data_IF_818692098071
#
_entry.id   IF_818692098071
#
_cell.length_a   1.000
_cell.length_b   1.000
_cell.length_c   1.000
_cell.angle_alpha   90.00
_cell.angle_beta   90.00
_cell.angle_gamma   90.00
#
_symmetry.space_group_name_H-M   'P 1'
#
loop_
_entity.id
_entity.type
_entity.pdbx_description
1 polymer ?
#
# COMPACT_ATOMS: atom_id res chain seq x y z
N UNK A 1 -14.10 9.12 20.89
CA UNK A 1 -12.83 8.79 19.89
C UNK A 1 -11.49 9.17 19.43
N UNK A 2 -10.79 8.28 19.72
CA UNK A 2 -9.65 8.26 19.15
C UNK A 2 -9.33 9.11 18.42
N UNK A 3 -8.45 10.51 18.01
CA UNK A 3 -7.65 11.29 16.86
C UNK A 3 -6.82 10.04 16.39
N UNK A 4 -7.40 9.78 14.75
CA UNK A 4 -5.86 9.28 13.47
C UNK A 4 -4.80 10.31 14.11
N UNK A 5 -3.84 9.94 14.55
CA UNK A 5 -2.01 10.64 14.31
C UNK A 5 -1.57 10.90 13.54
N UNK A 6 -1.15 11.91 13.01
CA UNK A 6 -0.59 12.33 12.11
C UNK A 6 0.02 11.48 11.02
N UNK A 7 -0.29 11.24 9.84
CA UNK A 7 1.24 9.99 9.12
C UNK A 7 2.41 10.61 9.33
N UNK A 8 3.44 9.53 9.89
CA UNK A 8 5.07 9.90 10.51
C UNK A 8 5.57 10.56 8.85
N UNK A 9 6.69 11.13 9.08
CA UNK A 9 7.19 11.86 8.02
C UNK A 9 7.90 11.09 7.38
N UNK A 10 8.89 9.57 8.53
CA UNK A 10 9.52 8.72 7.49
C UNK A 10 9.00 7.16 7.58
N UNK A 11 8.65 6.51 7.22
CA UNK A 11 8.49 5.26 7.40
C UNK A 11 9.08 4.04 6.69
N UNK A 12 8.92 2.99 7.22
CA UNK A 12 10.56 1.83 6.92
C UNK A 12 9.40 1.35 5.82
N UNK A 13 9.63 1.17 5.14
CA UNK A 13 9.12 -0.10 3.62
C UNK A 13 9.90 -0.97 4.09
N UNK A 14 8.93 -2.29 3.71
CA UNK A 14 9.35 -3.98 4.12
C UNK A 14 9.23 -4.37 2.97
N UNK A 15 9.15 -3.95 2.05
CA UNK A 15 8.70 -3.89 0.38
C UNK A 15 9.68 -4.96 -0.35
N UNK A 16 11.30 -4.30 0.07
CA UNK A 16 11.97 -4.91 -0.37
C UNK A 16 12.35 -6.02 0.23
N UNK A 17 12.15 -6.14 1.59
CA UNK A 17 12.57 -7.69 2.24
C UNK A 17 11.63 -8.08 1.66
N UNK A 18 10.35 -8.18 1.42
CA UNK A 18 9.55 -9.02 0.84
C UNK A 18 10.11 -9.71 -0.77
N UNK A 19 10.88 -8.79 -1.18
CA UNK A 19 11.15 -9.34 -2.54
C UNK A 19 10.62 -8.47 -3.96
N UNK A 20 9.83 -7.41 -3.04
CA UNK A 20 9.56 -6.58 -4.53
C UNK A 20 10.33 -5.55 -4.03
N UNK A 21 11.58 -5.43 -5.24
CA UNK A 21 12.45 -4.47 -5.32
C UNK A 21 13.21 -4.25 -6.52
N UNK A 22 13.70 -3.61 -7.49
CA UNK A 22 14.13 -3.51 -8.38
C UNK A 22 15.86 -3.63 -8.75
N UNK A 23 16.03 -4.71 -7.37
CA UNK A 23 17.67 -4.72 -7.25
C UNK A 23 17.88 -6.10 -8.17
N UNK A 24 19.18 -6.20 -8.84
CA UNK A 24 19.67 -7.50 -9.06
C UNK A 24 18.89 -8.81 -8.43
N UNK A 25 19.10 -9.84 -9.35
CA UNK A 25 18.48 -11.18 -8.61
C UNK A 25 19.40 -12.03 -7.67
N UNK A 26 20.62 -11.50 -7.52
CA UNK A 26 21.91 -12.20 -6.74
C UNK A 26 21.55 -10.97 -5.13
N UNK A 27 21.14 -9.68 -5.38
CA UNK A 27 20.72 -8.88 -4.39
C UNK A 27 19.24 -9.07 -3.68
N UNK A 28 18.35 -9.61 -4.32
CA UNK A 28 17.33 -10.16 -3.96
C UNK A 28 17.42 -11.62 -3.12
N UNK A 29 18.63 -12.58 -3.39
CA UNK A 29 18.54 -13.35 -2.77
C UNK A 29 19.18 -13.36 -1.63
N UNK A 30 20.46 -12.40 -1.46
CA UNK A 30 20.83 -12.33 -0.02
C UNK A 30 19.65 -11.23 0.71
N UNK A 31 19.16 -10.21 0.07
CA UNK A 31 18.22 -9.69 0.88
C UNK A 31 17.01 -10.93 1.61
N UNK A 32 16.68 -11.90 0.80
CA UNK A 32 15.35 -12.52 1.08
C UNK A 32 16.23 -14.06 2.20
N UNK A 33 17.14 -14.10 2.20
CA UNK A 33 17.96 -15.10 2.87
C UNK A 33 18.35 -14.16 4.00
N UNK A 34 18.65 -13.12 4.38
CA UNK A 34 19.33 -12.32 5.25
C UNK A 34 17.53 -12.21 6.46
N UNK A 35 16.25 -12.32 5.70
CA UNK A 35 15.25 -11.43 6.35
C UNK A 35 14.25 -12.54 6.18
N UNK A 36 15.04 -13.96 6.26
CA UNK A 36 14.00 -15.12 6.27
C UNK A 36 13.62 -15.23 7.57
N UNK A 37 14.45 -14.82 8.63
CA UNK A 37 14.11 -15.74 10.23
C UNK A 37 13.55 -14.14 10.55
N UNK A 38 12.11 -13.86 11.04
CA UNK A 38 11.72 -12.64 11.97
C UNK A 38 12.55 -12.18 12.93
N UNK A 39 13.27 -12.94 13.46
CA UNK A 39 13.86 -11.93 14.19
C UNK A 39 14.93 -10.87 13.45
N UNK A 40 15.78 -11.48 12.41
CA UNK A 40 16.29 -10.24 12.16
C UNK A 40 15.94 -9.46 11.25
N UNK A 41 14.60 -9.44 10.98
CA UNK A 41 13.52 -8.50 10.81
C UNK A 41 12.96 -7.43 11.91
N UNK A 42 13.02 -8.01 12.70
CA UNK A 42 12.91 -7.55 14.28
C UNK A 42 13.83 -6.28 14.64
N UNK A 43 15.23 -7.13 14.92
CA UNK A 43 16.04 -6.44 14.73
C UNK A 43 16.44 -5.18 13.79
N UNK A 44 15.86 -5.20 12.67
CA UNK A 44 16.23 -4.09 11.56
C UNK A 44 14.97 -2.97 11.90
N UNK A 45 14.00 -3.14 12.38
CA UNK A 45 12.43 -3.02 12.65
C UNK A 45 13.20 -1.94 14.08
N UNK A 46 13.54 -2.62 15.05
CA UNK A 46 13.92 -1.94 16.14
C UNK A 46 15.14 -0.44 15.70
N UNK A 47 16.07 -0.70 15.12
CA UNK A 47 16.83 -0.03 14.66
C UNK A 47 16.35 1.20 14.06
N UNK A 48 15.60 1.05 12.77
CA UNK A 48 14.89 1.93 12.36
C UNK A 48 14.13 3.00 13.04
N UNK A 49 13.33 2.24 13.94
CA UNK A 49 12.53 3.26 14.70
C UNK A 49 13.35 3.93 15.56
N UNK A 50 14.49 3.63 16.53
CA UNK A 50 15.28 4.25 17.21
C UNK A 50 16.13 5.50 16.14
N UNK A 51 16.63 4.95 15.11
CA UNK A 51 16.52 6.17 14.09
C UNK A 51 15.19 7.11 13.73
N UNK A 52 14.66 7.18 13.64
CA UNK A 52 13.68 7.86 13.70
C UNK A 52 12.25 8.07 13.01
N UNK A 53 12.16 6.56 12.54
CA UNK A 53 11.13 5.77 11.83
C UNK A 53 9.82 6.04 12.55
N UNK A 54 8.79 6.48 12.18
CA UNK A 54 7.37 6.54 12.80
C UNK A 54 6.75 5.27 12.66
N UNK A 55 7.08 4.53 11.82
CA UNK A 55 6.16 3.21 11.82
C UNK A 55 6.48 2.45 10.43
N UNK A 56 5.84 1.52 10.12
CA UNK A 56 6.27 0.53 9.07
C UNK A 56 5.21 0.75 8.14
N UNK A 57 5.20 0.64 6.50
CA UNK A 57 4.79 0.54 5.39
C UNK A 57 5.02 -0.72 5.04
N UNK A 58 4.28 -2.16 4.56
CA UNK A 58 4.65 -2.93 4.55
C UNK A 58 3.36 -4.17 3.83
N UNK A 59 3.44 -4.86 3.43
CA UNK A 59 2.43 -6.29 3.11
C UNK A 59 2.40 -7.23 4.71
N UNK A 60 1.50 -7.25 4.75
CA UNK A 60 1.23 -8.01 5.90
C UNK A 60 1.50 -9.26 6.13
N UNK A 61 2.82 -9.84 5.67
CA UNK A 61 3.53 -11.07 5.85
C UNK A 61 3.36 -11.95 7.05
N UNK A 62 3.86 -12.92 7.48
CA UNK A 62 3.94 -13.71 8.59
C UNK A 62 5.05 -13.47 9.05
N UNK A 63 5.90 -13.29 8.20
CA UNK A 63 7.34 -12.64 9.03
C UNK A 63 7.38 -11.52 9.30
N UNK A 64 6.88 -10.36 8.72
CA UNK A 64 6.17 -9.13 9.59
C UNK A 64 5.78 -9.11 10.71
N UNK A 65 4.49 -9.88 10.42
CA UNK A 65 3.58 -9.91 12.10
C UNK A 65 4.06 -10.31 13.04
N UNK A 66 5.07 -11.53 12.76
CA UNK A 66 6.02 -12.40 14.03
C UNK A 66 6.79 -10.91 14.79
N UNK A 67 7.94 -10.54 13.72
CA UNK A 67 8.53 -9.65 14.06
C UNK A 67 8.21 -8.39 14.65
N UNK A 68 6.64 -7.91 14.10
CA UNK A 68 6.33 -6.81 15.05
C UNK A 68 5.68 -7.40 16.31
N UNK A 69 5.63 -8.79 16.37
CA UNK A 69 4.66 -9.67 18.02
C UNK A 69 6.08 -9.05 18.95
N UNK A 70 6.86 -9.28 18.53
CA UNK A 70 8.29 -9.57 19.18
C UNK A 70 8.36 -8.13 19.92
N UNK A 71 8.11 -7.25 19.82
CA UNK A 71 8.37 -5.84 19.46
C UNK A 71 7.73 -5.37 20.82
N UNK A 72 8.53 -4.82 21.68
CA UNK A 72 8.15 -4.26 23.34
C UNK A 72 7.05 -3.45 23.33
N UNK A 73 6.97 -2.58 22.30
CA UNK A 73 6.54 -1.08 21.67
C UNK A 73 5.63 -1.65 20.55
N UNK A 74 4.51 -0.54 20.60
CA UNK A 74 3.49 -0.87 19.84
C UNK A 74 4.23 0.18 18.46
N UNK A 75 4.31 -1.03 17.19
CA UNK A 75 4.59 0.04 15.89
C UNK A 75 3.29 0.32 14.84
N UNK A 76 3.38 1.67 14.81
CA UNK A 76 2.19 1.88 14.22
C UNK A 76 2.07 1.47 12.13
N UNK A 77 1.66 0.34 12.13
CA UNK A 77 1.53 -0.18 10.26
C UNK A 77 0.24 0.02 9.70
N UNK A 78 1.31 0.20 8.51
CA UNK A 78 0.81 1.12 7.44
C UNK A 78 0.55 -0.26 6.03
N UNK A 79 0.01 -1.04 6.59
CA UNK A 79 -1.02 -2.24 6.10
C UNK A 79 -1.06 -2.23 4.15
N UNK A 80 -0.21 -2.98 3.44
CA UNK A 80 -0.49 -2.44 1.86
C UNK A 80 -1.22 -3.91 1.76
N UNK A 81 -1.82 -3.66 1.26
CA UNK A 81 -3.30 -4.72 0.91
C UNK A 81 -3.65 -4.66 -0.95
N UNK A 82 -3.98 -6.01 -0.78
CA UNK A 82 -3.77 -7.20 -0.91
C UNK A 82 -2.26 -7.32 -0.78
N UNK A 83 -1.86 -8.52 0.41
CA UNK A 83 0.10 -8.95 0.00
C UNK A 83 0.32 -9.68 -0.93
N UNK A 84 0.65 -8.76 -1.81
CA UNK A 84 1.32 -9.44 -3.05
C UNK A 84 3.11 -9.67 -2.99
N UNK A 85 3.29 -10.97 -3.35
CA UNK A 85 4.54 -11.17 -3.66
C UNK A 85 4.77 -10.94 -5.46
N UNK A 86 6.27 -11.40 -5.77
CA UNK A 86 6.84 -11.43 -7.11
C UNK A 86 6.12 -12.08 -7.84
N UNK A 87 5.47 -12.82 -7.50
CA UNK A 87 5.02 -14.08 -8.37
C UNK A 87 3.60 -13.28 -8.49
N UNK A 88 3.11 -13.19 -7.63
CA UNK A 88 1.35 -12.36 -7.94
C UNK A 88 1.66 -11.24 -8.66
N UNK A 89 2.62 -10.42 -8.88
CA UNK A 89 2.97 -9.67 -9.76
C UNK A 89 2.61 -9.86 -11.62
N UNK A 90 3.23 -11.20 -11.54
CA UNK A 90 3.35 -11.45 -13.01
C UNK A 90 2.02 -12.28 -13.24
N UNK A 91 1.34 -13.00 -11.96
CA UNK A 91 -0.35 -13.23 -12.28
C UNK A 91 -1.20 -12.41 -12.66
N UNK A 92 -0.78 -10.80 -12.35
CA UNK A 92 -1.62 -10.01 -12.63
C UNK A 92 -1.99 -9.58 -14.43
N UNK A 93 -0.93 -10.01 -14.76
CA UNK A 93 -0.82 -8.86 -16.25
C UNK A 93 -2.02 -9.45 -16.93
N UNK A 94 -2.85 -10.58 -17.12
CA UNK A 94 -4.31 -10.87 -17.49
C UNK A 94 -5.23 -10.22 -16.38
N UNK A 95 -4.99 -9.33 -15.73
CA UNK A 95 -6.25 -8.94 -14.94
C UNK A 95 -6.35 -9.18 -13.38
N UNK A 96 -7.74 -8.81 -12.69
CA UNK A 96 -7.10 -8.71 -11.33
C UNK A 96 -7.70 -10.13 -10.68
N UNK A 97 -8.90 -11.12 -11.47
CA UNK A 97 -8.97 -11.93 -11.93
C UNK A 97 -8.61 -13.33 -10.96
N UNK A 98 -7.12 -13.46 -11.00
CA UNK A 98 -6.75 -14.57 -10.24
C UNK A 98 -6.56 -14.17 -9.39
N UNK A 99 -6.27 -12.91 -8.86
CA UNK A 99 -6.49 -12.68 -7.19
C UNK A 99 -7.89 -12.72 -6.65
N UNK A 100 -8.86 -12.51 -7.27
CA UNK A 100 -10.23 -12.68 -6.96
C UNK A 100 -10.32 -14.10 -6.57
N UNK A 101 -10.24 -14.86 -7.22
CA UNK A 101 -9.96 -16.32 -7.26
C UNK A 101 -9.41 -16.99 -6.57
N UNK A 102 -8.34 -16.43 -6.22
CA UNK A 102 -6.91 -16.59 -4.68
C UNK A 102 -7.34 -16.72 -3.15
N UNK A 103 -8.65 -15.50 -3.29
CA UNK A 103 -8.90 -14.91 -2.31
C UNK A 103 -10.22 -15.70 -1.98
N UNK A 104 -11.04 -16.12 -3.41
CA UNK A 104 -12.22 -17.03 -2.96
C UNK A 104 -11.54 -18.33 -2.04
N UNK A 105 -10.79 -18.98 -2.71
CA UNK A 105 -10.08 -20.33 -2.34
C UNK A 105 -9.54 -20.11 -0.86
N UNK A 106 -9.14 -19.19 -0.44
CA UNK A 106 -8.71 -18.93 0.94
C UNK A 106 -9.72 -18.67 2.17
N UNK A 107 -10.86 -18.54 1.68
CA UNK A 107 -11.67 -18.04 2.48
C UNK A 107 -12.47 -19.58 2.66
N UNK A 108 -12.53 -19.94 3.91
CA UNK A 108 -13.32 -20.80 4.60
C UNK A 108 -14.90 -20.72 4.47
N UNK A 109 -15.40 -21.62 4.36
CA UNK A 109 -17.31 -21.23 4.21
C UNK A 109 -18.11 -20.75 4.77
N UNK A 110 -17.56 -21.29 5.92
CA UNK A 110 -18.17 -20.28 7.26
C UNK A 110 -17.78 -18.41 6.62
N UNK A 111 -16.84 -18.47 6.32
CA UNK A 111 -16.44 -16.99 6.33
C UNK A 111 -17.44 -16.22 4.58
N UNK A 112 -16.99 -17.21 3.81
CA UNK A 112 -17.88 -17.11 2.41
C UNK A 112 -19.57 -16.95 2.45
N UNK A 113 -19.90 -17.89 4.02
CA UNK A 113 -21.29 -17.41 3.86
C UNK A 113 -21.65 -15.98 4.58
N UNK A 114 -21.21 -15.68 5.61
CA UNK A 114 -20.86 -14.12 6.24
C UNK A 114 -20.74 -13.06 5.14
N UNK A 115 -19.78 -13.24 4.50
CA UNK A 115 -19.28 -12.67 2.88
C UNK A 115 -21.03 -12.33 2.53
N UNK A 116 -21.36 -13.27 2.19
CA UNK A 116 -22.78 -13.46 1.62
C UNK A 116 -24.15 -13.00 1.93
N UNK A 117 -23.60 -13.15 3.19
CA UNK A 117 -24.98 -12.35 3.93
C UNK A 117 -24.75 -10.70 3.86
N UNK A 118 -23.69 -10.02 4.46
CA UNK A 118 -23.52 -8.90 4.35
C UNK A 118 -23.34 -8.43 2.63
N UNK A 119 -23.21 -9.43 1.58
CA UNK A 119 -23.35 -8.95 0.47
C UNK A 119 -24.75 -8.86 -0.75
N UNK A 120 -25.61 -9.59 0.33
CA UNK A 120 -26.87 -9.84 -0.42
C UNK A 120 -27.56 -8.88 -1.26
N UNK A 121 -27.47 -7.48 -0.44
CA UNK A 121 -27.98 -6.40 -1.40
C UNK A 121 -26.97 -5.73 -2.68
N UNK A 122 -25.69 -6.67 -2.48
CA UNK A 122 -24.67 -5.98 -3.78
C UNK A 122 -24.47 -7.64 -4.81
N UNK A 123 -25.47 -8.27 -4.51
CA UNK A 123 -25.31 -9.48 -5.70
C UNK A 123 -25.49 -9.00 -7.23
N UNK A 124 -26.16 -8.03 -6.95
CA UNK A 124 -26.70 -7.15 -7.96
C UNK A 124 -25.49 -6.89 -9.09
N UNK A 125 -24.75 -6.30 -8.20
CA UNK A 125 -23.30 -5.81 -8.62
C UNK A 125 -22.50 -6.48 -9.43
N UNK A 126 -22.37 -7.70 -8.62
CA UNK A 126 -21.56 -9.02 -8.53
C UNK A 126 -21.73 -9.13 -10.34
N UNK A 127 -22.89 -9.00 -11.20
CA UNK A 127 -23.26 -9.48 -12.53
C UNK A 127 -22.64 -8.70 -13.63
N UNK A 128 -22.22 -7.78 -13.36
CA UNK A 128 -21.57 -6.51 -13.84
C UNK A 128 -19.82 -6.09 -13.79
N UNK A 129 -19.03 -6.96 -13.31
CA UNK A 129 -17.78 -7.03 -13.29
C UNK A 129 -17.32 -5.42 -12.23
N UNK A 130 -18.25 -5.12 -11.65
CA UNK A 130 -18.10 -4.00 -10.76
C UNK A 130 -16.66 -4.28 -9.78
N UNK A 131 -15.44 -3.59 -9.75
CA UNK A 131 -14.62 -3.59 -8.68
C UNK A 131 -14.76 -3.46 -7.77
N UNK A 132 -15.32 -2.09 -7.67
CA UNK A 132 -16.13 -1.48 -6.32
C UNK A 132 -16.47 -2.42 -5.17
N UNK A 133 -17.13 -3.52 -5.87
CA UNK A 133 -17.40 -4.42 -5.36
C UNK A 133 -17.28 -5.53 -4.13
N UNK A 134 -16.30 -5.86 -5.68
CA UNK A 134 -15.78 -6.80 -5.08
C UNK A 134 -14.24 -6.84 -4.61
N UNK A 135 -13.09 -5.40 -4.71
CA UNK A 135 -12.06 -5.36 -4.33
C UNK A 135 -12.21 -5.31 -2.36
N UNK A 136 -13.61 -4.74 -1.96
CA UNK A 136 -13.70 -4.46 0.01
C UNK A 136 -13.58 -6.22 0.35
N UNK A 137 -14.02 -6.96 -0.23
CA UNK A 137 -14.34 -8.91 0.08
C UNK A 137 -12.91 -9.40 -0.08
N UNK A 138 -12.18 -8.96 -1.01
CA UNK A 138 -10.35 -9.71 -0.99
C UNK A 138 -9.89 -8.82 0.11
N UNK A 139 -10.07 -7.54 0.16
CA UNK A 139 -9.24 -6.57 1.39
C UNK A 139 -9.79 -6.87 2.44
N UNK A 140 -10.81 -7.24 2.98
CA UNK A 140 -11.19 -8.44 3.79
C UNK A 140 -10.65 -9.66 4.56
N UNK A 141 -10.50 -10.42 3.71
CA UNK A 141 -10.35 -11.82 3.69
C UNK A 141 -8.64 -11.54 4.56
N UNK A 142 -7.62 -10.88 3.67
CA UNK A 142 -6.46 -10.68 4.31
C UNK A 142 -6.48 -9.53 5.67
N UNK A 143 -7.42 -8.46 5.76
CA UNK A 143 -7.42 -7.46 6.61
C UNK A 143 -7.92 -8.70 7.75
N UNK A 144 -8.14 -9.53 8.05
CA UNK A 144 -8.89 -10.40 9.11
C UNK A 144 -7.47 -11.00 10.06
N UNK A 145 -5.99 -10.89 9.02
CA UNK A 145 -4.60 -11.31 9.77
C UNK A 145 -4.04 -9.93 10.44
N UNK A 146 -4.33 -9.16 10.23
CA UNK A 146 -4.12 -8.06 10.39
C UNK A 146 -4.20 -8.11 12.32
N UNK A 147 -3.30 -7.14 13.02
CA UNK A 147 -3.42 -7.33 14.15
C UNK A 147 -4.40 -6.39 14.16
N UNK A 148 -4.82 -6.62 16.15
CA UNK A 148 -6.11 -5.96 16.10
C UNK A 148 -5.65 -4.69 16.94
N UNK A 149 -4.36 -4.25 17.14
CA UNK A 149 -3.92 -3.04 17.50
C UNK A 149 -2.90 -2.56 16.67
N UNK A 150 -2.63 -1.28 16.42
CA UNK A 150 -1.54 -0.94 15.76
C UNK A 150 -1.52 -1.02 14.07
N UNK A 151 -2.49 -0.65 13.70
CA UNK A 151 -2.89 -0.40 12.19
C UNK A 151 -3.31 0.80 12.03
N UNK A 152 -2.05 1.60 11.53
CA UNK A 152 -2.49 2.84 11.51
C UNK A 152 -3.28 3.40 9.70
N UNK A 153 -2.65 2.69 9.22
CA UNK A 153 -3.29 2.76 7.79
C UNK A 153 -3.43 1.68 6.93
N UNK A 154 -4.36 1.80 6.36
CA UNK A 154 -4.70 0.42 5.16
C UNK A 154 -4.19 1.12 3.61
N UNK A 155 -3.59 0.43 3.09
CA UNK A 155 -2.90 1.31 1.99
C UNK A 155 -3.28 0.04 0.49
N UNK A 156 -3.91 0.82 -0.32
CA UNK A 156 -4.47 -0.39 -0.94
C UNK A 156 -3.37 -0.47 -2.59
N UNK A 157 -2.64 -1.88 -2.51
CA UNK A 157 -1.84 -1.68 -3.46
C UNK A 157 -1.65 -1.29 -5.05
N UNK A 158 -0.51 -1.04 -5.46
CA UNK A 158 -0.24 -0.32 -6.82
C UNK A 158 -1.18 -1.49 -8.15
N UNK A 159 -1.52 -2.41 -7.61
CA UNK A 159 -1.58 -3.29 -9.11
C UNK A 159 -3.33 -2.87 -9.43
N UNK A 160 -3.82 -3.31 -7.85
CA UNK A 160 -5.19 -2.50 -7.93
C UNK A 160 -5.59 -1.45 -7.91
N UNK A 161 -4.57 -0.36 -7.77
CA UNK A 161 -5.04 0.63 -7.73
C UNK A 161 -5.20 1.57 -9.54
N UNK A 162 -4.12 0.93 -9.62
CA UNK A 162 -3.62 1.41 -11.41
C UNK A 162 -4.70 0.86 -12.31
N UNK A 163 -5.19 -0.51 -12.11
CA UNK A 163 -6.20 -0.93 -12.93
C UNK A 163 -7.17 -0.10 -12.52
N UNK A 164 -7.20 0.06 -11.44
CA UNK A 164 -9.08 0.81 -10.91
C UNK A 164 -8.93 2.32 -11.91
N UNK A 165 -7.97 3.01 -11.56
CA UNK A 165 -6.98 4.77 -12.37
C UNK A 165 -7.05 4.44 -13.75
N UNK A 166 -6.65 3.18 -14.45
CA UNK A 166 -6.81 3.34 -15.84
C UNK A 166 -8.46 2.89 -16.55
N UNK A 167 -9.30 2.14 -15.76
CA UNK A 167 -10.69 2.23 -16.20
C UNK A 167 -11.74 3.38 -15.60
N UNK A 168 -10.95 4.42 -14.93
CA UNK A 168 -11.69 5.69 -14.33
C UNK A 168 -12.93 5.14 -13.32
N UNK A 169 -12.28 4.52 -12.28
CA UNK A 169 -13.18 3.89 -11.15
C UNK A 169 -13.76 4.30 -10.26
N UNK A 170 -14.00 5.71 -10.16
CA UNK A 170 -14.24 6.65 -9.03
C UNK A 170 -14.68 6.00 -8.02
N UNK A 171 -16.00 5.32 -8.24
CA UNK A 171 -16.63 4.25 -6.85
C UNK A 171 -15.68 3.47 -6.00
N UNK A 172 -14.67 2.80 -6.81
CA UNK A 172 -13.61 2.44 -6.05
C UNK A 172 -12.76 3.12 -4.99
N UNK A 173 -12.15 3.93 -5.47
CA UNK A 173 -11.42 5.33 -4.66
C UNK A 173 -12.52 5.47 -3.49
N UNK A 174 -13.59 5.93 -3.60
CA UNK A 174 -14.42 6.51 -2.66
C UNK A 174 -15.18 5.51 -1.69
N UNK A 175 -15.41 4.14 -2.42
CA UNK A 175 -15.64 3.33 -1.76
C UNK A 175 -14.78 2.25 -0.42
N UNK A 176 -13.58 2.26 -1.00
CA UNK A 176 -12.44 1.64 -0.43
C UNK A 176 -12.26 3.09 1.07
N UNK A 177 -11.83 4.16 0.66
CA UNK A 177 -11.63 4.99 1.48
C UNK A 177 -12.58 5.18 2.58
N UNK A 178 -13.85 4.94 2.48
CA UNK A 178 -15.02 4.38 3.52
C UNK A 178 -15.03 3.74 4.25
N UNK A 179 -14.70 2.58 3.36
CA UNK A 179 -14.48 0.92 4.16
C UNK A 179 -13.17 0.97 5.20
N UNK A 180 -11.58 1.92 4.83
CA UNK A 180 -11.05 1.77 5.85
C UNK A 180 -10.78 2.41 7.03
N UNK A 181 -11.97 3.42 7.04
CA UNK A 181 -12.02 4.21 7.39
C UNK A 181 -12.93 3.56 8.62
N UNK A 182 -14.12 3.26 8.09
CA UNK A 182 -15.33 2.81 9.26
C UNK A 182 -14.65 1.51 9.80
N UNK A 183 -13.66 0.35 8.95
CA UNK A 183 -13.60 -0.65 9.38
C UNK A 183 -12.54 -0.69 10.86
N UNK A 184 -11.44 0.18 10.18
CA UNK A 184 -10.51 0.04 11.06
C UNK A 184 -9.83 1.32 11.60
N UNK A 185 -10.54 2.48 11.57
CA UNK A 185 -10.55 3.69 12.08
C UNK A 185 -8.78 4.57 11.67
N UNK A 186 -8.52 3.55 10.74
CA UNK A 186 -7.14 4.29 10.46
C UNK A 186 -7.35 4.90 9.04
N UNK A 187 -5.99 5.27 8.23
CA UNK A 187 -5.76 5.94 7.51
C UNK A 187 -5.83 5.08 6.10
N UNK A 188 -7.04 5.43 5.18
CA UNK A 188 -7.31 5.08 4.05
C UNK A 188 -6.05 5.91 2.93
N UNK A 189 -5.00 4.61 2.47
CA UNK A 189 -4.36 5.10 1.45
C UNK A 189 -4.01 4.37 0.05
N UNK A 190 -3.77 4.90 -0.88
CA UNK A 190 -3.59 3.83 -2.34
C UNK A 190 -1.68 4.18 -2.76
N UNK A 191 -1.21 3.02 -2.95
CA UNK A 191 -0.03 2.61 -3.74
C UNK A 191 -0.40 2.94 -4.68
N UNK A 192 0.75 3.60 -6.02
CA UNK A 192 0.64 3.76 -7.56
C UNK A 192 1.80 3.88 -7.74
N UNK A 193 1.92 3.48 -9.55
CA UNK A 193 3.00 3.52 -10.09
C UNK A 193 3.04 5.01 -10.94
N UNK A 194 1.57 5.88 -10.88
CA UNK A 194 0.93 7.22 -11.70
C UNK A 194 1.04 7.91 -9.95
N UNK A 195 1.76 8.74 -9.68
CA UNK A 195 1.10 9.57 -8.52
C UNK A 195 0.45 10.91 -9.08
N UNK A 196 1.16 11.33 -10.30
CA UNK A 196 0.97 12.96 -10.73
C UNK A 196 -0.96 11.91 -11.26
N UNK A 197 -0.87 11.29 -12.18
CA UNK A 197 -2.19 10.81 -12.99
C UNK A 197 -3.13 10.37 -11.42
N UNK A 198 -2.94 10.24 -10.51
CA UNK A 198 -3.69 9.28 -9.34
C UNK A 198 -4.55 10.73 -8.50
N UNK A 199 -3.53 11.89 -8.10
CA UNK A 199 -3.46 12.89 -7.31
C UNK A 199 -4.50 13.65 -8.34
N UNK A 200 -4.19 14.12 -9.91
CA UNK A 200 -4.92 14.74 -10.54
C UNK A 200 -6.62 14.28 -10.48
N UNK A 201 -6.85 12.68 -10.70
CA UNK A 201 -7.91 12.37 -10.42
C UNK A 201 -8.83 11.85 -9.37
N UNK A 202 -8.00 11.99 -8.21
CA UNK A 202 -9.09 12.17 -6.70
C UNK A 202 -9.38 13.37 -6.77
N UNK A 203 -8.49 14.47 -6.73
CA UNK A 203 -9.19 15.84 -6.85
C UNK A 203 -10.05 15.95 -7.94
N UNK A 204 -10.19 15.85 -9.34
CA UNK A 204 -11.45 15.91 -9.61
C UNK A 204 -12.39 15.41 -9.71
N UNK A 205 -12.31 13.54 -9.08
CA UNK A 205 -13.46 12.85 -8.62
C UNK A 205 -13.77 13.36 -7.09
N UNK A 206 -13.04 14.08 -6.26
CA UNK A 206 -13.53 15.01 -5.13
C UNK A 206 -13.38 13.84 -3.65
N UNK A 207 -12.77 13.11 -4.36
CA UNK A 207 -12.04 11.69 -3.59
C UNK A 207 -10.93 12.49 -2.72
N UNK A 208 -10.93 11.87 -1.41
CA UNK A 208 -9.77 12.72 -0.65
C UNK A 208 -9.14 11.48 0.68
N UNK A 209 -8.80 10.37 0.00
CA UNK A 209 -7.79 9.40 1.16
C UNK A 209 -6.56 10.38 1.60
N UNK A 210 -6.45 9.72 2.57
CA UNK A 210 -5.60 10.28 3.70
C UNK A 210 -4.04 10.32 3.49
N UNK A 211 -3.99 9.37 2.50
CA UNK A 211 -2.19 9.23 1.82
C UNK A 211 -2.04 8.58 0.18
N UNK A 212 -1.14 8.87 -0.12
CA UNK A 212 -1.18 8.36 -1.99
C UNK A 212 0.41 7.90 -1.53
N UNK A 213 0.62 6.53 -1.87
CA UNK A 213 1.95 6.07 -1.95
C UNK A 213 2.81 5.76 -3.39
N UNK A 214 4.03 6.66 -3.61
CA UNK A 214 4.42 6.65 -5.51
C UNK A 214 5.50 7.34 -5.20
N UNK A 215 6.36 7.08 -6.23
CA UNK A 215 8.01 6.97 -6.95
C UNK A 215 8.06 8.69 -6.69
N UNK A 216 8.88 8.78 -6.04
CA UNK A 216 9.67 10.43 -6.49
C UNK A 216 10.74 10.32 -6.23
N UNK A 217 11.55 10.80 -7.59
CA UNK A 217 13.10 11.09 -7.38
C UNK A 217 13.56 11.43 -8.38
N UNK A 218 14.93 12.07 -8.34
CA UNK A 218 15.50 13.10 -9.34
C UNK A 218 15.56 12.18 -10.64
N UNK A 219 15.57 10.99 -11.09
CA UNK A 219 15.62 10.26 -11.99
C UNK A 219 14.05 9.99 -12.82
N UNK A 220 13.22 10.89 -12.35
CA UNK A 220 11.95 10.49 -13.23
C UNK A 220 11.34 9.05 -13.11
N UNK A 221 12.05 8.11 -12.63
CA UNK A 221 12.10 6.91 -12.82
C UNK A 221 10.81 6.48 -12.12
N UNK A 222 9.35 5.53 -13.04
CA UNK A 222 8.38 5.43 -12.75
C UNK A 222 7.09 6.51 -12.31
N UNK A 223 7.88 7.93 -12.23
CA UNK A 223 7.12 9.30 -11.94
C UNK A 223 5.99 9.14 -13.71
N UNK A 224 5.08 8.92 -13.67
CA UNK A 224 3.88 9.10 -14.51
C UNK A 224 2.90 9.87 -14.42
N UNK A 225 2.54 10.60 -15.25
CA UNK A 225 3.13 10.32 -16.97
C UNK A 225 3.71 11.03 -17.17
N UNK A 226 4.44 12.02 -16.73
CA UNK A 226 6.04 12.69 -16.38
C UNK A 226 6.68 13.00 -15.15
N UNK A 227 7.70 13.13 -14.98
CA UNK A 227 8.16 13.22 -13.81
C UNK A 227 7.69 15.02 -13.48
N UNK A 228 7.92 16.12 -14.43
CA UNK A 228 7.89 17.33 -14.54
C UNK A 228 6.31 17.71 -13.78
N UNK A 229 5.31 16.87 -14.33
CA UNK A 229 3.66 16.90 -14.68
C UNK A 229 3.19 16.12 -13.08
N UNK A 230 4.23 15.09 -12.86
CA UNK A 230 3.88 14.43 -11.63
C UNK A 230 3.98 15.74 -10.12
N UNK A 231 5.43 16.42 -10.32
CA UNK A 231 6.01 17.35 -9.18
C UNK A 231 4.70 18.03 -9.11
N UNK A 232 4.06 18.67 -10.17
CA UNK A 232 3.45 19.89 -10.53
C UNK A 232 1.94 19.48 -9.73
N UNK A 233 1.62 18.46 -9.88
CA UNK A 233 0.59 17.58 -9.17
C UNK A 233 0.71 17.77 -7.82
N UNK A 234 1.99 16.87 -7.55
CA UNK A 234 2.21 16.66 -6.30
C UNK A 234 2.24 18.05 -5.22
N UNK A 235 3.05 19.44 -5.34
CA UNK A 235 2.91 20.89 -5.36
C UNK A 235 1.84 21.35 -5.19
N UNK A 236 0.46 21.21 -5.90
CA UNK A 236 -0.37 21.31 -6.08
C UNK A 236 -1.52 20.69 -4.90
N UNK A 237 -0.98 19.31 -4.47
CA UNK A 237 -2.00 18.83 -3.99
C UNK A 237 -1.91 18.95 -2.05
N UNK A 238 -3.00 19.69 -1.24
CA UNK A 238 -2.88 20.19 -0.42
C UNK A 238 -3.53 19.09 0.87
N UNK A 239 -3.97 18.15 0.56
CA UNK A 239 -5.19 17.62 1.58
C UNK A 239 -4.79 16.38 1.37
N UNK A 240 -3.75 15.51 0.53
CA UNK A 240 -3.71 13.94 0.45
C UNK A 240 -2.04 14.14 0.75
N UNK A 241 -1.80 13.54 1.71
CA UNK A 241 -0.05 13.37 1.80
C UNK A 241 0.07 12.22 0.87
N UNK A 242 1.10 12.94 0.35
CA UNK A 242 2.06 12.15 -0.23
C UNK A 242 3.07 11.11 0.55
N UNK A 243 2.93 10.01 0.37
CA UNK A 243 4.72 8.95 1.14
C UNK A 243 5.54 8.88 -0.29
N UNK A 244 6.62 9.67 -0.29
CA UNK A 244 7.50 9.09 -1.39
C UNK A 244 8.30 7.99 -1.38
N UNK A 245 7.88 6.90 -2.09
CA UNK A 245 9.20 5.62 -2.37
C UNK A 245 10.16 5.78 -3.60
N UNK A 246 10.60 4.73 -4.09
CA UNK A 246 11.57 4.48 -4.92
C UNK A 246 13.00 5.85 -4.99
N UNK A 247 12.92 6.38 -3.72
CA UNK A 247 13.82 7.58 -3.78
C UNK A 247 14.93 7.48 -3.79
N UNK A 248 15.63 6.54 -4.41
CA UNK A 248 17.00 5.98 -5.14
C UNK A 248 17.25 5.33 -6.47
N UNK A 249 15.50 5.46 -7.57
CA UNK A 249 15.33 5.21 -8.79
C UNK A 249 16.20 3.55 -9.08
N UNK A 250 16.07 3.08 -8.04
CA UNK A 250 16.26 1.33 -8.62
C UNK A 250 17.94 1.02 -8.14
N UNK A 251 18.54 2.16 -7.61
CA UNK A 251 20.21 2.80 -7.32
C UNK A 251 20.75 3.72 -7.95
N UNK A 252 19.96 4.19 -9.12
CA UNK A 252 20.88 4.98 -10.27
C UNK A 252 21.09 6.73 -9.28
N UNK A 253 20.67 6.62 -7.80
CA UNK A 253 20.82 7.89 -6.90
C UNK A 253 21.12 7.53 -5.96
N UNK A 254 21.74 8.36 -5.02
CA UNK A 254 22.15 8.53 -3.67
C UNK A 254 21.12 8.41 -2.46
N UNK A 255 20.58 7.62 -1.66
CA UNK A 255 19.82 8.03 -0.88
C UNK A 255 19.30 9.84 -0.21
N UNK A 256 20.46 10.46 -0.12
CA UNK A 256 20.56 11.59 0.60
C UNK A 256 20.07 12.49 -0.65
N UNK A 257 20.78 12.34 -1.93
CA UNK A 257 19.78 12.93 -3.27
C UNK A 257 18.41 12.69 -3.04
N UNK A 258 17.90 11.01 -3.63
CA UNK A 258 16.91 10.93 -3.14
C UNK A 258 15.84 11.84 -2.94
N UNK A 259 16.27 11.74 -1.02
CA UNK A 259 15.32 12.16 -0.31
C UNK A 259 15.18 13.90 -0.37
N UNK A 260 16.14 14.51 -0.28
CA UNK A 260 16.51 15.85 -0.36
C UNK A 260 15.16 16.80 -1.95
N UNK A 261 15.78 15.62 -3.07
CA UNK A 261 14.69 15.98 -4.29
C UNK A 261 13.09 15.69 -3.58
N UNK A 262 12.50 15.17 -3.27
CA UNK A 262 11.22 14.53 -2.30
C UNK A 262 10.77 15.62 -1.43
N UNK A 263 11.58 16.17 -0.48
CA UNK A 263 11.83 17.41 0.73
C UNK A 263 11.54 18.52 -0.45
N UNK A 264 11.95 18.66 -1.24
CA UNK A 264 12.17 20.03 -2.27
C UNK A 264 10.41 20.44 -2.93
N UNK A 265 10.44 19.38 -2.96
CA UNK A 265 8.89 18.77 -4.07
C UNK A 265 7.55 18.49 -3.10
N UNK A 266 7.94 19.43 -1.78
CA UNK A 266 6.17 19.07 -0.87
C UNK A 266 6.08 17.77 0.29
N UNK A 267 6.71 16.76 -0.68
CA UNK A 267 7.22 15.54 0.40
C UNK A 267 7.41 15.62 1.85
N UNK A 268 6.06 15.49 2.67
CA UNK A 268 6.40 15.65 4.19
C UNK A 268 6.21 14.61 4.94
#
# INVERSE_FOLDING_TARGET
MRRRGAVPRLLLSTRSLDGVTRAPRERLLEIQDRFREPESLAVTLVKSLDAGAGGVLGSPSPGLLSALAELDRPVPLYAVLPALGPQDYRMLEPGVEPLLSRARREVGPVARLRMGLVGLPRLAAFRHGDLAARVPQLLEAEARRLPRRGVAGVVVASPLTDAALAGGHRRFFASLTRWVRGRFRAHAGFETRNPGLLLERLRSWGVRPDLVVGPVNPRGLGMKPRPEETLAEIEREGSVRLVATELRAGGLCGLEEGVRHALGHGVH
#
